data_IF_669766213977
#
_entry.id   IF_669766213977
#
_cell.length_a   1.000
_cell.length_b   1.000
_cell.length_c   1.000
_cell.angle_alpha   90.00
_cell.angle_beta   90.00
_cell.angle_gamma   90.00
#
_symmetry.space_group_name_H-M   'P 1'
#
loop_
_entity.id
_entity.type
_entity.pdbx_description
1 polymer ?
#
# COMPACT_ATOMS: atom_id res chain seq x y z
N UNK A 1 28.99 -4.07 -10.59
CA UNK A 1 28.95 -5.61 -10.28
C UNK A 1 30.22 -6.22 -9.65
N UNK A 2 30.60 -5.80 -8.43
CA UNK A 2 32.09 -6.01 -8.21
C UNK A 2 32.38 -5.82 -6.34
N UNK A 3 31.39 -6.32 -5.62
CA UNK A 3 31.31 -6.04 -4.19
C UNK A 3 30.82 -7.78 -3.45
N UNK A 4 30.59 -8.08 -4.74
CA UNK A 4 30.02 -9.78 -4.01
C UNK A 4 30.59 -10.77 -3.44
N UNK A 5 32.21 -10.79 -3.10
CA UNK A 5 33.24 -11.95 -2.92
C UNK A 5 33.37 -11.72 -1.38
N UNK A 6 32.51 -11.00 -0.13
CA UNK A 6 32.41 -11.36 1.16
C UNK A 6 32.74 -12.55 1.30
N UNK A 7 33.82 -13.60 1.72
CA UNK A 7 34.20 -14.73 2.43
C UNK A 7 32.81 -15.17 2.88
N UNK A 8 32.47 -16.42 2.47
CA UNK A 8 30.89 -16.51 2.89
C UNK A 8 30.60 -17.10 4.32
N UNK A 9 31.77 -17.24 4.93
CA UNK A 9 32.05 -17.83 6.22
C UNK A 9 32.04 -15.98 7.12
N UNK A 10 32.23 -15.40 6.81
CA UNK A 10 32.19 -14.22 7.50
C UNK A 10 30.64 -13.46 7.06
N UNK A 11 30.10 -13.94 6.38
CA UNK A 11 28.94 -12.94 6.19
C UNK A 11 27.93 -14.04 7.10
N UNK A 12 27.92 -15.62 7.23
CA UNK A 12 27.09 -16.43 7.98
C UNK A 12 27.75 -15.97 9.59
N UNK A 13 28.79 -15.53 10.25
CA UNK A 13 29.08 -15.29 11.18
C UNK A 13 28.39 -13.54 11.53
N UNK A 14 28.56 -12.72 10.35
CA UNK A 14 27.77 -11.38 10.98
C UNK A 14 26.16 -11.84 11.19
N UNK A 15 25.46 -12.55 10.01
CA UNK A 15 24.03 -12.76 10.37
C UNK A 15 23.44 -13.70 11.70
N UNK A 16 24.43 -14.24 12.13
CA UNK A 16 24.51 -15.52 13.18
C UNK A 16 24.44 -14.26 14.57
N UNK A 17 25.61 -13.29 14.42
CA UNK A 17 25.49 -12.47 15.21
C UNK A 17 24.30 -11.24 15.38
N UNK A 18 23.86 -11.20 14.40
CA UNK A 18 22.72 -10.45 14.30
C UNK A 18 21.60 -11.07 14.59
N UNK A 19 21.47 -12.16 14.25
CA UNK A 19 20.26 -12.74 15.00
C UNK A 19 20.28 -13.01 16.33
N UNK A 20 21.53 -13.13 17.38
CA UNK A 20 22.11 -13.60 18.47
C UNK A 20 21.62 -11.99 19.16
N UNK A 21 21.92 -10.84 18.71
CA UNK A 21 21.29 -9.60 18.74
C UNK A 21 20.09 -9.16 19.16
N UNK A 22 19.48 -9.58 18.08
CA UNK A 22 17.82 -9.76 17.49
C UNK A 22 17.18 -10.51 18.96
N UNK A 23 17.70 -12.00 18.94
CA UNK A 23 16.87 -12.56 20.46
C UNK A 23 17.37 -11.97 21.31
N UNK A 24 18.76 -11.14 21.82
CA UNK A 24 18.92 -10.81 22.76
C UNK A 24 18.39 -9.62 23.11
N UNK A 25 17.65 -8.71 22.20
CA UNK A 25 16.47 -7.65 22.00
C UNK A 25 15.30 -8.52 22.36
N UNK A 26 14.96 -8.91 22.51
CA UNK A 26 13.31 -9.95 22.55
C UNK A 26 13.22 -9.93 23.73
N UNK A 27 14.68 -10.79 24.26
CA UNK A 27 14.55 -11.31 25.54
C UNK A 27 14.65 -10.07 26.69
N UNK A 28 15.88 -9.33 26.63
CA UNK A 28 16.03 -8.06 27.70
C UNK A 28 15.07 -7.47 27.72
N UNK A 29 14.68 -6.96 26.71
CA UNK A 29 13.96 -5.41 26.43
C UNK A 29 12.09 -5.79 27.26
N UNK A 30 11.65 -5.68 28.05
CA UNK A 30 10.40 -5.90 28.81
C UNK A 30 9.56 -5.47 27.52
N UNK A 31 9.58 -4.34 26.95
CA UNK A 31 8.63 -4.07 26.32
C UNK A 31 8.52 -4.91 24.79
N UNK A 32 9.82 -5.36 24.30
CA UNK A 32 9.50 -6.04 23.52
C UNK A 32 9.15 -7.64 23.77
N UNK A 33 9.50 -7.99 24.69
CA UNK A 33 9.41 -9.52 25.37
C UNK A 33 7.95 -9.66 25.47
N UNK A 34 7.17 -8.44 26.31
CA UNK A 34 5.30 -8.69 26.47
C UNK A 34 4.99 -8.48 24.84
N UNK A 35 5.39 -7.86 24.04
CA UNK A 35 4.32 -7.93 23.38
C UNK A 35 4.72 -9.21 22.30
N UNK A 36 5.89 -9.68 22.13
CA UNK A 36 6.26 -11.09 21.92
C UNK A 36 5.67 -12.30 22.12
N UNK A 37 5.34 -12.14 23.91
CA UNK A 37 4.59 -12.89 24.44
C UNK A 37 2.96 -12.56 24.41
N UNK A 38 2.21 -11.97 23.83
CA UNK A 38 1.02 -11.68 23.19
C UNK A 38 0.72 -12.18 22.42
N UNK A 39 1.42 -12.25 21.26
CA UNK A 39 1.46 -12.77 20.11
C UNK A 39 1.38 -14.43 20.14
N UNK A 40 2.19 -14.55 21.11
CA UNK A 40 1.56 -15.99 21.69
C UNK A 40 0.63 -16.41 22.58
N UNK A 41 0.32 -15.64 23.38
CA UNK A 41 -0.87 -15.79 24.08
C UNK A 41 -2.39 -15.72 23.01
N UNK A 42 -2.55 -14.82 22.62
CA UNK A 42 -3.98 -14.63 21.63
C UNK A 42 -4.64 -15.54 21.63
N UNK A 43 -4.50 -17.30 21.90
CA UNK A 43 -5.30 -18.17 21.70
C UNK A 43 -6.54 -18.04 22.79
N UNK A 44 -6.23 -16.97 23.76
CA UNK A 44 -7.28 -16.87 24.92
C UNK A 44 -7.90 -16.01 25.27
N UNK A 45 -9.01 -15.32 25.03
CA UNK A 45 -9.93 -14.45 25.04
C UNK A 45 -10.10 -13.51 26.28
N UNK A 46 -9.91 -13.96 27.16
CA UNK A 46 -10.12 -13.68 28.64
C UNK A 46 -9.59 -11.97 29.26
N UNK A 47 -8.87 -11.57 28.55
CA UNK A 47 -8.21 -10.26 28.84
C UNK A 47 -8.43 -9.26 28.30
N UNK A 48 -9.35 -8.29 28.77
CA UNK A 48 -9.88 -6.98 28.45
C UNK A 48 -8.55 -5.63 28.09
N UNK A 49 -7.37 -6.04 27.58
CA UNK A 49 -7.00 -4.98 27.18
C UNK A 49 -6.70 -4.50 25.81
N UNK A 50 -7.12 -3.04 25.49
CA UNK A 50 -7.48 -2.59 24.22
C UNK A 50 -5.85 -2.25 23.79
N UNK A 51 -4.95 -3.86 23.58
CA UNK A 51 -3.66 -3.89 22.71
C UNK A 51 -3.71 -4.05 21.60
N UNK A 52 -2.58 -3.16 20.66
CA UNK A 52 -2.78 -3.26 19.36
C UNK A 52 -3.07 -4.77 17.90
N UNK A 53 -3.16 -5.80 18.95
CA UNK A 53 -2.75 -6.82 18.48
C UNK A 53 -3.83 -7.46 18.18
N UNK A 54 -4.52 -7.37 19.58
CA UNK A 54 -6.23 -7.59 20.12
C UNK A 54 -6.95 -6.86 18.83
N UNK A 55 -6.57 -5.67 18.66
CA UNK A 55 -7.72 -4.35 17.77
C UNK A 55 -7.43 -4.85 16.23
N UNK A 56 -6.12 -5.80 16.37
CA UNK A 56 -6.09 -6.08 14.54
C UNK A 56 -6.52 -7.36 14.28
N UNK A 57 -7.18 -8.08 15.13
CA UNK A 57 -7.20 -9.25 14.75
C UNK A 57 -8.88 -9.33 15.15
N UNK A 58 -9.70 -8.27 16.07
CA UNK A 58 -11.24 -8.43 15.80
C UNK A 58 -11.34 -7.16 14.73
N UNK A 59 -10.52 -6.57 13.68
CA UNK A 59 -10.75 -5.94 12.64
C UNK A 59 -10.88 -6.95 11.59
N UNK A 60 -10.17 -7.55 11.84
CA UNK A 60 -9.74 -8.91 10.20
C UNK A 60 -10.72 -9.61 10.63
N UNK A 61 -11.32 -10.16 11.88
CA UNK A 61 -12.74 -10.98 11.96
C UNK A 61 -13.72 -10.43 11.41
N UNK A 62 -13.72 -9.43 12.18
CA UNK A 62 -15.38 -8.34 11.59
C UNK A 62 -15.02 -8.06 10.01
N UNK A 63 -14.40 -7.98 9.81
CA UNK A 63 -13.80 -7.77 7.57
C UNK A 63 -14.29 -9.00 7.50
N UNK A 64 -13.55 -10.24 7.70
CA UNK A 64 -13.85 -11.42 7.23
C UNK A 64 -15.57 -11.94 7.34
N UNK A 65 -15.79 -11.63 8.77
CA UNK A 65 -17.73 -11.83 9.04
C UNK A 65 -18.52 -11.77 7.91
N UNK A 66 -18.26 -9.91 7.58
CA UNK A 66 -19.36 -9.10 7.05
C UNK A 66 -19.02 -9.14 5.50
N UNK A 67 -18.03 -9.66 5.11
CA UNK A 67 -17.40 -9.33 3.42
C UNK A 67 -18.26 -10.31 2.79
N UNK A 68 -18.72 -11.81 3.57
CA UNK A 68 -20.00 -12.63 2.90
C UNK A 68 -21.17 -11.70 1.67
N UNK A 69 -21.49 -10.95 2.72
CA UNK A 69 -22.91 -10.24 2.75
C UNK A 69 -22.96 -9.01 1.85
N UNK A 70 -21.74 -8.28 1.87
CA UNK A 70 -21.26 -7.32 0.97
C UNK A 70 -21.60 -7.70 -0.73
N UNK A 71 -21.75 -9.14 -1.29
CA UNK A 71 -21.65 -9.73 -2.32
C UNK A 71 -20.85 -9.30 -3.53
N UNK A 72 -21.44 -9.24 -4.78
CA UNK A 72 -20.93 -8.58 -5.81
C UNK A 72 -21.00 -7.06 -6.15
N UNK A 73 -21.66 -6.40 -5.63
CA UNK A 73 -21.53 -5.01 -5.44
C UNK A 73 -21.19 -4.15 -4.31
N UNK A 74 -21.23 -4.95 -3.04
CA UNK A 74 -20.37 -4.29 -2.12
C UNK A 74 -21.59 -3.30 -1.28
N UNK A 75 -21.62 -3.18 0.35
CA UNK A 75 -22.24 -2.31 0.88
C UNK A 75 -22.46 -0.76 0.11
N UNK A 76 -21.78 -0.30 -0.03
CA UNK A 76 -21.81 1.37 -0.47
C UNK A 76 -20.41 1.70 -0.02
N UNK A 77 -20.02 2.65 -0.37
CA UNK A 77 -18.91 3.34 -0.12
C UNK A 77 -18.99 4.39 1.50
N UNK A 78 -20.23 4.83 1.54
CA UNK A 78 -20.42 5.26 2.54
C UNK A 78 -21.09 4.33 3.48
N UNK A 79 -21.46 3.03 3.35
CA UNK A 79 -22.35 2.30 4.22
C UNK A 79 -21.35 1.05 5.03
N UNK A 80 -20.05 1.08 4.20
CA UNK A 80 -19.21 -0.05 4.54
C UNK A 80 -18.99 -0.13 5.89
N UNK A 81 -18.47 1.43 6.31
CA UNK A 81 -17.82 1.81 7.13
C UNK A 81 -18.47 1.47 8.36
N UNK A 82 -20.23 2.24 8.05
CA UNK A 82 -21.16 1.92 9.21
C UNK A 82 -21.33 0.06 9.66
N UNK A 83 -21.49 -0.70 8.45
CA UNK A 83 -21.43 -1.92 9.10
C UNK A 83 -19.98 -2.81 9.41
N UNK A 84 -18.82 -2.33 9.36
CA UNK A 84 -18.09 -2.90 9.94
C UNK A 84 -18.06 -2.08 11.30
N UNK A 85 -18.52 -0.77 11.70
CA UNK A 85 -18.35 -0.70 13.43
C UNK A 85 -19.45 -0.90 13.66
N UNK A 86 -20.70 -1.40 13.19
CA UNK A 86 -21.56 -2.34 13.86
C UNK A 86 -21.46 -3.90 14.33
N UNK A 87 -20.54 -4.56 13.67
CA UNK A 87 -19.30 -5.62 13.87
C UNK A 87 -18.60 -5.65 15.04
N UNK A 88 -18.00 -4.15 14.78
CA UNK A 88 -16.65 -3.96 16.22
C UNK A 88 -17.55 -3.42 17.48
N UNK A 89 -19.30 -3.08 17.61
CA UNK A 89 -19.74 -2.56 18.52
C UNK A 89 -20.12 -4.10 19.47
N UNK A 90 -20.30 -5.07 18.54
CA UNK A 90 -21.09 -6.53 18.90
C UNK A 90 -19.75 -7.17 19.21
N UNK A 91 -18.56 -6.70 19.33
CA UNK A 91 -17.51 -7.71 19.77
C UNK A 91 -16.81 -7.24 20.93
N UNK A 92 -16.50 -6.16 20.27
CA UNK A 92 -15.71 -5.02 21.46
C UNK A 92 -16.11 -3.79 21.52
N UNK A 93 -17.22 -3.17 22.12
CA UNK A 93 -17.89 -1.52 22.00
C UNK A 93 -17.31 -0.79 22.12
N UNK A 94 -15.47 -0.36 22.88
CA UNK A 94 -14.10 0.34 22.99
C UNK A 94 -13.47 0.38 21.35
N UNK A 95 -13.98 -0.38 20.62
CA UNK A 95 -13.37 0.02 19.34
C UNK A 95 -14.16 0.58 18.22
N UNK A 96 -15.65 0.48 18.77
CA UNK A 96 -16.90 1.70 17.92
C UNK A 96 -15.85 2.91 17.52
N UNK A 97 -15.72 3.12 18.93
CA UNK A 97 -15.55 4.79 19.14
C UNK A 97 -14.00 5.23 18.70
N UNK A 98 -13.26 4.24 18.29
CA UNK A 98 -11.93 4.52 17.46
C UNK A 98 -12.33 4.52 15.85
N UNK A 99 -13.26 3.87 15.48
CA UNK A 99 -13.51 4.63 14.04
C UNK A 99 -12.39 3.53 12.76
N UNK A 100 -11.89 2.47 13.50
CA UNK A 100 -10.80 1.62 12.38
C UNK A 100 -11.72 1.10 11.31
N UNK A 101 -10.62 1.20 10.18
CA UNK A 101 -10.56 0.73 8.93
C UNK A 101 -9.94 -1.16 8.99
N UNK A 102 -10.19 -1.64 8.24
CA UNK A 102 -10.11 -3.18 7.24
C UNK A 102 -8.33 -3.10 7.55
N UNK A 103 -7.55 -1.66 7.58
CA UNK A 103 -6.16 -1.96 7.57
C UNK A 103 -5.88 -3.08 6.42
N UNK A 104 -6.76 -3.45 5.09
CA UNK A 104 -6.48 -3.93 4.23
C UNK A 104 -7.49 -3.27 2.76
N UNK A 105 -6.67 -3.18 1.58
CA UNK A 105 -7.14 -1.93 0.58
C UNK A 105 -8.29 -2.90 0.07
N UNK A 106 -7.91 -4.01 -0.24
CA UNK A 106 -8.60 -5.09 -1.06
C UNK A 106 -9.55 -5.35 -0.26
N UNK A 107 -10.11 -5.64 1.07
CA UNK A 107 -10.78 -5.60 1.63
C UNK A 107 -11.82 -4.87 2.14
N UNK A 108 -11.21 -3.76 1.99
CA UNK A 108 -12.50 -2.10 1.89
C UNK A 108 -12.84 -2.00 0.74
N UNK A 109 -11.93 -2.52 -0.32
CA UNK A 109 -12.80 -2.53 -1.64
C UNK A 109 -13.92 -3.46 -2.06
N UNK A 110 -14.03 -4.39 -1.62
CA UNK A 110 -14.82 -5.64 -1.50
C UNK A 110 -16.08 -4.78 -0.65
N UNK A 111 -15.71 -4.12 0.92
CA UNK A 111 -17.06 -3.86 1.70
C UNK A 111 -17.42 -2.86 1.07
N UNK A 112 -16.65 -1.93 0.38
CA UNK A 112 -17.53 -0.79 -0.09
C UNK A 112 -17.94 -1.13 -1.09
N UNK A 113 -17.46 -1.25 -2.61
CA UNK A 113 -17.66 -1.62 -3.95
C UNK A 113 -17.83 -2.96 -4.48
N UNK A 114 -17.66 -3.95 -3.64
CA UNK A 114 -17.68 -5.45 -3.89
C UNK A 114 -16.63 -6.22 -5.05
N UNK A 115 -17.08 -7.42 -4.93
CA UNK A 115 -15.90 -7.83 -5.91
C UNK A 115 -15.82 -7.55 -7.85
N UNK A 116 -17.11 -7.07 -7.99
CA UNK A 116 -16.88 -6.12 -9.03
C UNK A 116 -16.03 -4.92 -9.13
N UNK A 117 -16.18 -4.02 -8.19
CA UNK A 117 -15.35 -3.14 -8.10
C UNK A 117 -13.58 -3.67 -7.83
N UNK A 118 -13.48 -4.47 -6.99
CA UNK A 118 -12.45 -4.99 -7.24
C UNK A 118 -11.74 -5.67 -8.23
N UNK A 119 -12.63 -6.00 -9.29
CA UNK A 119 -11.93 -6.42 -10.20
C UNK A 119 -12.02 -5.61 -11.02
N UNK A 120 -12.37 -4.51 -11.04
CA UNK A 120 -12.32 -3.36 -12.38
C UNK A 120 -10.58 -2.79 -11.42
N UNK A 121 -10.63 -2.69 -10.22
CA UNK A 121 -9.27 -2.06 -9.32
C UNK A 121 -8.05 -2.79 -9.88
N UNK A 122 -8.42 -4.58 -10.24
CA UNK A 122 -7.18 -5.27 -10.41
C UNK A 122 -6.86 -4.84 -12.42
N UNK A 123 -7.81 -5.05 -12.41
CA UNK A 123 -7.88 -4.55 -14.16
C UNK A 123 -6.81 -3.06 -14.95
N UNK A 124 -7.41 -2.12 -13.81
CA UNK A 124 -6.77 -0.81 -13.85
C UNK A 124 -5.38 -1.03 -13.32
N UNK A 125 -5.07 -1.60 -12.52
CA UNK A 125 -3.84 -1.65 -12.05
C UNK A 125 -2.37 -2.45 -12.71
N UNK A 126 -3.23 -3.40 -13.88
CA UNK A 126 -2.79 -4.29 -14.20
C UNK A 126 -2.21 -3.92 -15.53
N UNK A 127 -3.25 -3.18 -15.82
CA UNK A 127 -3.23 -2.14 -17.07
C UNK A 127 -2.05 -0.95 -16.89
N UNK A 128 -1.91 -0.49 -16.03
CA UNK A 128 -0.99 0.40 -15.78
C UNK A 128 0.68 0.03 -15.66
N UNK A 129 0.46 -1.51 -14.82
CA UNK A 129 1.67 -2.15 -15.20
C UNK A 129 1.83 -2.86 -16.36
N UNK A 130 1.51 -3.07 -17.40
CA UNK A 130 1.42 -3.81 -18.27
C UNK A 130 2.08 -2.55 -19.75
N UNK A 131 1.14 -1.26 -19.56
CA UNK A 131 1.94 0.07 -20.16
C UNK A 131 3.08 0.29 -19.96
N UNK A 132 3.34 0.19 -18.46
CA UNK A 132 5.43 0.47 -17.97
C UNK A 132 6.32 -0.41 -18.30
N UNK A 133 5.81 -1.33 -18.24
CA UNK A 133 6.88 -3.01 -18.56
C UNK A 133 6.89 -2.67 -20.22
N UNK A 134 5.53 -2.63 -21.21
CA UNK A 134 6.30 -2.04 -22.50
C UNK A 134 6.73 -0.89 -22.43
N UNK A 135 6.79 0.50 -21.93
CA UNK A 135 7.48 1.49 -22.25
C UNK A 135 8.91 1.49 -21.31
N UNK A 136 8.97 0.00 -21.04
CA UNK A 136 10.59 -0.46 -19.93
C UNK A 136 10.63 1.20 -18.74
N UNK A 137 9.77 0.83 -18.68
CA UNK A 137 9.62 1.92 -17.32
C UNK A 137 9.89 1.37 -15.85
N UNK A 138 10.90 0.99 -15.94
CA UNK A 138 10.97 -0.21 -14.38
C UNK A 138 10.69 0.63 -13.33
N UNK A 139 11.05 1.88 -13.09
CA UNK A 139 10.25 2.34 -11.94
C UNK A 139 9.47 2.58 -11.49
N UNK A 140 8.78 3.00 -12.76
CA UNK A 140 7.02 2.78 -12.46
C UNK A 140 6.34 1.17 -11.93
N UNK A 141 7.10 0.24 -12.83
CA UNK A 141 6.78 -0.98 -12.39
C UNK A 141 6.98 -1.38 -10.69
N UNK A 142 8.05 -0.97 -10.44
CA UNK A 142 8.32 -1.04 -8.83
C UNK A 142 7.86 -0.31 -8.11
N UNK A 143 7.65 1.02 -7.99
CA UNK A 143 6.64 1.87 -7.34
C UNK A 143 4.89 1.37 -6.88
N UNK A 144 4.75 1.25 -8.61
CA UNK A 144 2.83 -0.03 -8.18
C UNK A 144 3.40 -1.08 -7.83
N UNK A 145 4.27 -2.17 -7.88
CA UNK A 145 4.26 -3.25 -7.06
C UNK A 145 4.94 -2.88 -5.41
N UNK A 146 5.27 -1.29 -4.75
CA UNK A 146 5.44 -1.17 -3.93
C UNK A 146 4.06 -0.85 -2.95
N UNK A 147 3.22 0.24 -3.75
CA UNK A 147 2.26 0.53 -3.44
C UNK A 147 0.88 -1.10 -3.33
N UNK A 148 1.28 -1.80 -4.00
CA UNK A 148 0.37 -3.11 -3.86
C UNK A 148 0.75 -3.77 -3.10
N UNK A 149 2.03 -4.04 -2.17
CA UNK A 149 2.13 -4.86 -1.49
C UNK A 149 1.59 -3.56 0.04
N UNK A 150 1.89 -2.78 0.38
CA UNK A 150 1.58 -1.55 1.32
C UNK A 150 -0.05 -1.77 1.62
N UNK A 151 -0.82 -1.72 0.11
CA UNK A 151 -2.01 -1.97 0.16
C UNK A 151 -2.67 -2.99 1.02
N UNK A 152 -2.18 -4.39 1.46
CA UNK A 152 -2.30 -5.49 1.97
C UNK A 152 -2.19 -5.05 3.59
N UNK A 153 -1.29 -4.35 4.14
CA UNK A 153 -1.40 -3.95 5.04
C UNK A 153 -1.91 -2.42 5.94
N UNK A 154 -2.30 -1.68 5.00
CA UNK A 154 -2.90 -0.34 5.32
C UNK A 154 -4.30 0.02 3.82
N UNK A 155 -5.05 0.97 4.20
CA UNK A 155 -6.07 1.09 3.76
C UNK A 155 -5.25 2.85 2.84
N UNK A 156 -4.65 2.89 1.55
CA UNK A 156 -3.85 3.78 1.41
C UNK A 156 -4.45 5.11 0.76
N UNK A 157 -5.93 4.17 -0.07
CA UNK A 157 -6.86 5.18 -0.94
C UNK A 157 -7.87 5.83 -0.08
N UNK A 158 -8.01 5.35 1.15
CA UNK A 158 -9.02 6.44 2.18
C UNK A 158 -8.20 7.44 3.16
N UNK A 159 -7.31 7.31 3.08
CA UNK A 159 -6.54 8.41 3.77
C UNK A 159 -5.98 9.36 3.17
N UNK A 160 -5.72 10.44 3.39
CA UNK A 160 -6.03 11.65 2.51
C UNK A 160 -4.12 12.09 2.29
N UNK A 161 -3.38 11.27 2.86
CA UNK A 161 -1.67 11.69 2.90
C UNK A 161 -1.57 10.54 1.57
N UNK A 162 -2.29 9.38 1.82
CA UNK A 162 -2.38 7.83 1.28
C UNK A 162 -2.30 8.19 -0.51
N UNK A 163 -3.83 8.96 -0.60
CA UNK A 163 -4.73 9.65 -1.79
C UNK A 163 -3.32 10.34 -2.25
N UNK A 164 -2.42 11.31 -1.67
CA UNK A 164 -1.81 12.06 -2.52
C UNK A 164 -0.51 11.65 -2.61
N UNK A 165 0.08 11.01 -1.93
CA UNK A 165 1.34 10.14 -2.21
C UNK A 165 1.25 9.44 -3.64
N UNK A 166 0.29 8.20 -3.42
CA UNK A 166 -0.35 7.37 -4.75
C UNK A 166 -0.46 8.25 -6.19
N UNK A 167 -1.29 8.93 -5.96
CA UNK A 167 -1.73 9.60 -6.96
C UNK A 167 -0.45 11.11 -7.57
N UNK A 168 0.23 11.04 -6.93
CA UNK A 168 1.76 12.39 -6.94
C UNK A 168 2.72 11.33 -8.11
N UNK A 169 2.72 9.99 -7.51
CA UNK A 169 3.89 9.26 -7.55
C UNK A 169 3.54 8.41 -8.96
N UNK A 170 2.25 7.89 -8.81
CA UNK A 170 1.62 7.34 -10.52
C UNK A 170 1.75 7.94 -11.33
N UNK A 171 0.67 9.65 -11.20
CA UNK A 171 1.15 10.67 -12.24
C UNK A 171 2.07 11.00 -13.09
N UNK A 172 3.52 11.24 -11.92
CA UNK A 172 4.81 11.32 -12.38
C UNK A 172 5.22 11.07 -13.06
N UNK A 173 5.35 9.29 -12.90
CA UNK A 173 5.96 8.24 -13.66
C UNK A 173 5.48 7.25 -15.06
N UNK A 174 3.87 7.81 -14.65
CA UNK A 174 2.78 7.77 -15.91
C UNK A 174 2.70 8.39 -17.20
N UNK A 175 3.35 9.87 -16.54
CA UNK A 175 3.57 11.24 -17.68
C UNK A 175 4.26 10.18 -18.84
N UNK A 176 5.30 10.45 -18.73
CA UNK A 176 6.40 9.63 -19.65
C UNK A 176 6.04 8.58 -20.11
N UNK A 177 5.27 7.82 -19.58
CA UNK A 177 4.56 6.46 -20.54
C UNK A 177 3.65 6.71 -21.53
N UNK A 178 2.99 8.27 -21.41
CA UNK A 178 2.18 9.02 -22.69
C UNK A 178 2.99 9.59 -23.00
N UNK A 179 4.15 10.24 -22.96
CA UNK A 179 4.42 10.80 -23.89
C UNK A 179 5.46 10.30 -25.01
N UNK A 180 5.48 8.96 -25.64
CA UNK A 180 5.76 8.48 -26.93
C UNK A 180 4.79 8.35 -27.91
N UNK A 181 4.00 9.95 -28.05
CA UNK A 181 3.69 9.77 -29.39
C UNK A 181 3.40 11.43 -29.46
N UNK A 182 4.68 12.07 -29.39
CA UNK A 182 5.10 13.55 -30.16
C UNK A 182 6.01 13.11 -31.10
N UNK A 183 5.78 13.15 -32.65
CA UNK A 183 6.57 13.19 -34.02
C UNK A 183 7.56 14.43 -33.11
N UNK A 184 8.86 14.19 -33.24
CA UNK A 184 9.80 15.47 -33.54
C UNK A 184 9.27 16.68 -33.87
N UNK A 185 8.78 17.92 -32.44
CA UNK A 185 7.94 18.76 -33.06
C UNK A 185 7.99 19.78 -32.30
N UNK A 186 9.00 20.17 -31.88
CA UNK A 186 9.42 21.74 -30.98
C UNK A 186 8.40 22.43 -30.43
N UNK A 187 8.39 21.70 -29.00
CA UNK A 187 7.46 22.64 -27.78
C UNK A 187 9.06 23.49 -26.97
N UNK A 188 10.40 23.28 -27.25
CA UNK A 188 11.04 24.02 -26.28
C UNK A 188 11.41 24.79 -27.41
N UNK A 189 11.05 25.68 -27.98
CA UNK A 189 11.67 26.97 -29.00
C UNK A 189 12.73 27.18 -28.28
N UNK A 190 13.87 26.76 -28.58
CA UNK A 190 15.47 27.60 -28.19
C UNK A 190 15.17 28.72 -28.71
N UNK A 191 15.59 29.85 -27.93
CA UNK A 191 15.86 31.15 -27.90
C UNK A 191 15.82 31.51 -28.98
N UNK A 192 16.91 30.72 -30.45
CA UNK A 192 17.57 31.00 -31.41
C UNK A 192 16.53 30.87 -32.59
N UNK A 193 15.56 29.71 -32.23
CA UNK A 193 14.27 29.82 -33.29
C UNK A 193 13.42 30.95 -32.90
N UNK A 194 13.53 31.50 -32.50
CA UNK A 194 12.43 32.92 -32.11
C UNK A 194 12.85 33.72 -33.23
N UNK A 195 14.21 33.99 -32.76
CA UNK A 195 15.40 35.35 -33.23
C UNK A 195 15.00 34.83 -34.68
N UNK A 196 15.62 33.85 -35.08
CA UNK A 196 15.72 33.61 -36.86
C UNK A 196 14.52 33.32 -37.43
N UNK A 197 12.97 33.54 -36.74
CA UNK A 197 11.74 34.08 -37.06
C UNK A 197 11.82 35.45 -37.37
N UNK A 198 11.97 36.15 -36.79
CA UNK A 198 12.06 37.26 -36.40
C UNK A 198 13.05 38.07 -37.60
N UNK A 199 14.09 37.52 -37.40
CA UNK A 199 15.17 38.14 -38.98
C UNK A 199 14.41 37.81 -40.52
N UNK A 200 13.95 36.62 -40.24
CA UNK A 200 13.37 36.51 -42.08
C UNK A 200 11.97 37.40 -42.54
N UNK A 201 11.21 37.86 -41.03
CA UNK A 201 9.98 39.00 -41.34
C UNK A 201 10.42 40.02 -41.72
N UNK A 202 11.61 40.67 -41.18
CA UNK A 202 12.21 41.86 -41.44
C UNK A 202 13.13 42.03 -42.75
N UNK A 203 13.26 40.91 -43.43
CA UNK A 203 13.72 40.92 -45.22
C UNK A 203 12.64 40.75 -46.27
#
# INVERSE_FOLDING_TARGET
MLTILINQRKLWILFSGLFVCILGLIVFVPSINSRFSELLIVKNPEHKTLESVTIRNTINECSFEIMPHASLFGYGIGDSKQELLDCFASKESALFDLSYNTHNQYLSLILAVGFIGLLVFFLSYGYLGIQSLNKKNYLAVALLFLFAVWMLAENILERQEGVFYFSLFLNFLFVSNFNASTSAGSLVLSHEKVIDTFEKDNR
#
